data_IF_157178516066
#
_entry.id   IF_157178516066
#
_cell.length_a   1.000
_cell.length_b   1.000
_cell.length_c   1.000
_cell.angle_alpha   90.00
_cell.angle_beta   90.00
_cell.angle_gamma   90.00
#
_symmetry.space_group_name_H-M   'P 1'
#
loop_
_entity.id
_entity.type
_entity.pdbx_description
1 polymer ?
#
# COMPACT_ATOMS: atom_id res chain seq x y z
N UNK A 1 18.28 8.27 -17.71
CA UNK A 1 16.84 8.81 -17.94
C UNK A 1 16.82 10.08 -17.38
N UNK A 2 15.83 10.94 -18.33
CA UNK A 2 15.18 12.33 -17.72
C UNK A 2 15.04 11.90 -15.94
N UNK A 3 14.33 10.97 -15.78
CA UNK A 3 13.76 10.57 -14.45
C UNK A 3 14.96 10.60 -13.11
N UNK A 4 16.24 9.66 -13.77
CA UNK A 4 16.60 9.62 -12.53
C UNK A 4 17.77 10.92 -12.21
N UNK A 5 17.76 11.69 -14.06
CA UNK A 5 18.38 12.97 -13.78
C UNK A 5 17.84 14.03 -12.62
N UNK A 6 16.96 14.37 -12.93
CA UNK A 6 15.72 14.81 -12.17
C UNK A 6 15.62 14.92 -10.45
N UNK A 7 15.29 13.09 -10.28
CA UNK A 7 16.08 13.00 -8.65
C UNK A 7 17.50 12.94 -8.15
N UNK A 8 18.64 13.16 -8.99
CA UNK A 8 19.55 13.32 -8.81
C UNK A 8 19.97 14.54 -8.46
N UNK A 9 19.16 15.36 -9.26
CA UNK A 9 19.51 16.99 -9.13
C UNK A 9 18.83 17.29 -7.60
N UNK A 10 17.56 16.71 -7.62
CA UNK A 10 17.27 17.26 -6.30
C UNK A 10 17.83 16.72 -4.76
N UNK A 11 18.58 15.87 -4.86
CA UNK A 11 19.45 15.17 -3.87
C UNK A 11 21.11 16.17 -3.96
N UNK A 12 21.08 16.65 -5.03
CA UNK A 12 22.03 17.48 -4.99
C UNK A 12 22.20 18.88 -4.61
N UNK A 13 21.08 19.52 -5.07
CA UNK A 13 20.46 20.63 -4.56
C UNK A 13 19.67 20.83 -3.28
N UNK A 14 19.20 20.01 -2.67
CA UNK A 14 18.77 20.17 -1.49
C UNK A 14 18.92 19.03 -0.52
N UNK A 15 19.68 18.31 -0.90
CA UNK A 15 19.76 16.54 -0.13
C UNK A 15 18.68 16.31 0.49
N UNK A 16 17.97 16.06 -0.47
CA UNK A 16 16.50 15.17 0.03
C UNK A 16 16.53 14.02 -1.39
N UNK A 17 16.18 12.60 -0.62
CA UNK A 17 15.66 11.38 -1.42
C UNK A 17 14.74 11.76 -2.02
N UNK A 18 14.59 11.51 -3.37
CA UNK A 18 13.55 12.05 -4.44
C UNK A 18 13.52 10.71 -5.17
N UNK A 19 12.10 10.51 -5.34
CA UNK A 19 11.57 9.51 -6.71
C UNK A 19 10.53 9.41 -6.97
N UNK A 20 10.78 10.20 -8.68
CA UNK A 20 9.84 9.63 -9.69
C UNK A 20 9.14 8.53 -9.49
N UNK A 21 7.46 8.61 -8.98
CA UNK A 21 7.12 7.43 -9.11
C UNK A 21 5.67 7.69 -10.73
N UNK A 22 5.60 7.19 -11.51
CA UNK A 22 4.23 6.42 -12.66
C UNK A 22 2.88 6.68 -11.61
N UNK A 23 1.93 7.64 -11.75
CA UNK A 23 0.96 7.51 -10.66
C UNK A 23 -0.21 6.97 -11.43
N UNK A 24 -0.83 5.76 -10.87
CA UNK A 24 -1.46 4.67 -11.41
C UNK A 24 -3.03 5.44 -11.91
N UNK A 25 -3.87 6.40 -11.03
CA UNK A 25 -4.65 7.31 -11.00
C UNK A 25 -4.40 8.72 -10.54
N UNK A 26 -5.35 9.33 -10.87
CA UNK A 26 -5.40 11.04 -10.19
C UNK A 26 -7.09 11.33 -9.93
N UNK A 27 -7.27 11.00 -8.84
CA UNK A 27 -8.78 11.58 -8.16
C UNK A 27 -9.20 13.16 -8.20
N UNK A 28 -8.65 13.61 -9.62
CA UNK A 28 -9.11 14.98 -9.67
C UNK A 28 -10.49 15.04 -10.79
N UNK A 29 -11.23 15.92 -10.86
CA UNK A 29 -12.39 15.87 -11.70
C UNK A 29 -12.01 16.53 -13.07
N UNK A 30 -12.17 15.57 -14.37
CA UNK A 30 -12.34 13.94 -14.38
C UNK A 30 -11.23 13.48 -13.78
N UNK A 31 -11.79 12.08 -13.50
CA UNK A 31 -10.16 11.58 -12.83
C UNK A 31 -9.41 10.61 -14.19
N UNK A 32 -8.46 11.21 -14.18
CA UNK A 32 -6.99 10.63 -15.16
C UNK A 32 -6.88 8.74 -13.98
N UNK A 33 -6.92 8.14 -15.36
CA UNK A 33 -6.26 6.33 -14.89
C UNK A 33 -5.51 6.40 -16.00
N UNK A 34 -4.40 5.41 -15.94
CA UNK A 34 -3.52 5.21 -16.95
C UNK A 34 -4.34 4.08 -18.06
N UNK A 35 -4.32 4.11 -19.06
CA UNK A 35 -4.96 2.84 -19.68
C UNK A 35 -4.16 1.84 -19.63
N UNK A 36 -4.11 0.55 -19.32
CA UNK A 36 -3.89 -0.86 -19.10
C UNK A 36 -4.80 -1.99 -19.33
N UNK A 37 -3.78 -2.98 -20.18
CA UNK A 37 -4.81 -4.08 -20.55
C UNK A 37 -5.28 -5.34 -19.01
N UNK A 38 -4.90 -5.02 -18.38
CA UNK A 38 -5.52 -5.42 -16.88
C UNK A 38 -6.85 -5.09 -16.46
N UNK A 39 -7.57 -5.68 -17.01
CA UNK A 39 -9.07 -4.88 -16.33
C UNK A 39 -9.23 -5.32 -14.70
N UNK A 40 -8.79 -6.13 -14.14
CA UNK A 40 -8.97 -6.17 -12.94
C UNK A 40 -8.26 -4.87 -12.07
N UNK A 41 -7.45 -4.50 -12.77
CA UNK A 41 -6.16 -3.88 -12.15
C UNK A 41 -6.74 -2.13 -12.25
N UNK A 42 -7.69 -2.20 -13.81
CA UNK A 42 -8.32 -0.98 -14.00
C UNK A 42 -9.63 -0.63 -13.17
N UNK A 43 -10.46 -1.52 -13.16
CA UNK A 43 -11.51 -1.68 -12.21
C UNK A 43 -11.20 -1.29 -10.95
N UNK A 44 -10.00 -1.96 -10.41
CA UNK A 44 -10.02 -1.35 -8.69
C UNK A 44 -9.23 0.20 -8.48
N UNK A 45 -8.60 0.52 -9.75
CA UNK A 45 -7.89 1.67 -9.86
C UNK A 45 -9.13 3.06 -10.26
N UNK A 46 -9.77 2.63 -11.28
CA UNK A 46 -11.09 3.41 -11.33
C UNK A 46 -11.93 3.23 -9.91
N UNK A 47 -11.92 2.78 -9.15
CA UNK A 47 -13.20 2.28 -8.21
C UNK A 47 -12.15 3.19 -6.69
N UNK A 48 -10.96 3.38 -7.16
CA UNK A 48 -9.92 3.81 -5.92
C UNK A 48 -10.32 5.23 -5.96
N UNK A 49 -9.84 5.80 -7.46
CA UNK A 49 -9.85 7.47 -7.33
C UNK A 49 -11.31 7.92 -7.87
N UNK A 50 -12.63 7.02 -7.88
CA UNK A 50 -14.12 7.13 -7.51
C UNK A 50 -14.26 7.30 -5.79
N UNK A 51 -13.46 6.93 -5.11
CA UNK A 51 -13.84 7.06 -3.69
C UNK A 51 -13.35 8.32 -3.27
N UNK A 52 -12.14 8.81 -3.99
CA UNK A 52 -11.40 9.96 -3.39
C UNK A 52 -12.80 11.01 -3.81
N UNK A 53 -13.42 10.83 -5.41
CA UNK A 53 -14.63 11.81 -5.63
C UNK A 53 -15.63 11.94 -4.19
N UNK A 54 -16.03 11.05 -4.00
CA UNK A 54 -16.62 10.84 -2.82
C UNK A 54 -16.25 11.76 -1.01
N UNK A 55 -15.20 10.87 -1.38
CA UNK A 55 -14.53 11.68 -0.25
C UNK A 55 -14.11 12.99 0.05
N UNK A 56 -14.54 13.58 -0.91
CA UNK A 56 -14.06 15.14 -1.48
C UNK A 56 -15.62 16.03 -0.77
N UNK A 57 -16.07 15.59 -0.55
CA UNK A 57 -17.47 15.94 0.24
C UNK A 57 -17.49 15.45 1.65
N UNK A 58 -16.81 15.10 1.78
CA UNK A 58 -16.95 14.07 3.38
C UNK A 58 -15.69 14.84 4.12
N UNK A 59 -16.29 14.69 5.81
CA UNK A 59 -15.32 15.49 6.91
C UNK A 59 -13.31 14.83 7.04
N UNK A 60 -14.08 13.39 6.07
CA UNK A 60 -12.26 12.63 5.98
C UNK A 60 -11.44 13.50 4.75
N UNK A 61 -11.82 13.39 3.82
CA UNK A 61 -11.38 14.33 2.26
C UNK A 61 -11.02 15.47 2.45
N UNK A 62 -12.15 16.32 3.40
CA UNK A 62 -11.66 17.64 3.50
C UNK A 62 -9.94 17.74 4.71
N UNK A 63 -10.09 16.87 5.02
CA UNK A 63 -8.57 16.90 6.03
C UNK A 63 -7.41 15.85 5.02
N UNK A 64 -7.81 15.34 3.96
CA UNK A 64 -6.84 14.67 3.39
C UNK A 64 -5.23 15.46 3.60
N UNK A 65 -5.24 16.66 3.45
CA UNK A 65 -3.95 17.56 3.65
C UNK A 65 -3.87 18.18 4.96
N UNK A 66 -4.59 17.56 5.75
CA UNK A 66 -3.95 18.09 7.02
C UNK A 66 -3.22 17.23 8.43
N UNK A 67 -3.02 16.48 8.06
CA UNK A 67 -2.00 15.60 8.96
C UNK A 67 -1.43 13.86 7.91
N UNK A 68 -0.59 13.64 8.24
CA UNK A 68 -0.14 12.24 7.43
C UNK A 68 -1.08 11.61 7.96
N UNK A 69 -1.12 10.99 9.16
CA UNK A 69 -2.68 9.76 9.66
C UNK A 69 -3.61 10.40 8.60
N UNK A 70 -3.90 11.60 8.36
CA UNK A 70 -5.78 11.61 7.85
C UNK A 70 -4.95 11.62 6.15
N UNK A 71 -4.04 11.38 5.22
CA UNK A 71 -3.85 11.04 4.32
C UNK A 71 -3.72 9.56 4.37
N UNK A 72 -2.81 8.84 5.40
CA UNK A 72 -2.86 7.38 5.38
C UNK A 72 -4.62 6.70 5.33
N UNK A 73 -4.95 7.50 6.21
CA UNK A 73 -6.63 6.88 6.92
C UNK A 73 -7.44 7.23 4.95
N UNK A 74 -7.47 8.17 4.56
CA UNK A 74 -8.10 8.66 3.46
C UNK A 74 -7.60 7.17 2.51
N UNK A 75 -6.73 7.24 2.26
CA UNK A 75 -5.89 6.29 1.22
C UNK A 75 -6.14 4.74 1.33
N UNK A 76 -6.26 4.42 2.96
CA UNK A 76 -6.58 3.29 3.36
C UNK A 76 -7.95 2.73 2.84
N UNK A 77 -8.83 3.82 2.87
CA UNK A 77 -10.57 3.67 2.98
C UNK A 77 -10.52 3.44 0.93
N UNK A 78 -10.01 4.20 0.47
CA UNK A 78 -10.05 4.22 -0.78
C UNK A 78 -9.28 3.08 -1.78
N UNK A 79 -8.44 2.25 -1.13
CA UNK A 79 -8.12 1.00 -1.39
C UNK A 79 -9.03 -0.38 -1.28
N UNK A 80 -9.53 0.12 -0.06
CA UNK A 80 -10.76 -0.76 0.26
C UNK A 80 -11.82 -0.85 -0.67
N UNK A 81 -12.32 0.31 -0.88
CA UNK A 81 -13.18 0.29 -2.04
C UNK A 81 -13.20 0.33 -3.43
N UNK A 82 -11.72 0.19 -3.35
CA UNK A 82 -11.17 -0.20 -4.87
C UNK A 82 -10.98 -1.50 -5.10
N UNK A 83 -10.38 -2.43 -4.00
CA UNK A 83 -10.61 -4.00 -4.32
C UNK A 83 -12.06 -4.30 -4.19
N UNK A 84 -12.61 -3.84 -3.11
CA UNK A 84 -13.84 -4.24 -2.62
C UNK A 84 -14.65 -3.90 -4.31
N UNK A 85 -14.64 -2.92 -5.34
CA UNK A 85 -15.79 -2.77 -6.02
C UNK A 85 -14.87 -3.35 -7.29
N UNK A 86 -13.72 -3.00 -7.51
CA UNK A 86 -12.82 -3.94 -8.87
C UNK A 86 -13.11 -4.96 -8.41
N UNK A 87 -13.09 -6.23 -7.72
CA UNK A 87 -13.33 -7.50 -7.40
C UNK A 87 -15.33 -7.50 -7.90
N UNK A 88 -15.98 -7.01 -7.42
CA UNK A 88 -17.57 -7.06 -8.08
C UNK A 88 -17.26 -6.51 -9.31
N UNK A 89 -17.15 -5.82 -9.88
CA UNK A 89 -17.20 -5.22 -11.24
C UNK A 89 -16.50 -6.77 -12.06
N UNK A 90 -15.50 -6.82 -11.33
CA UNK A 90 -14.66 -8.21 -12.53
C UNK A 90 -15.46 -9.42 -12.29
N UNK A 91 -16.26 -10.10 -11.14
CA UNK A 91 -17.30 -11.23 -10.91
C UNK A 91 -18.13 -10.81 -11.77
N UNK A 92 -18.91 -9.22 -11.98
CA UNK A 92 -20.38 -9.82 -12.66
C UNK A 92 -20.47 -9.38 -14.49
N UNK A 93 -19.07 -8.94 -14.87
CA UNK A 93 -19.13 -8.62 -16.43
C UNK A 93 -17.68 -9.22 -16.62
N UNK A 94 -16.95 -9.82 -16.35
CA UNK A 94 -15.93 -10.47 -16.45
C UNK A 94 -15.81 -11.63 -15.68
N UNK A 95 -16.59 -12.77 -15.59
CA UNK A 95 -16.87 -14.10 -14.70
C UNK A 95 -15.22 -14.52 -14.94
N UNK A 96 -15.15 -14.91 -16.03
CA UNK A 96 -13.60 -15.82 -16.86
C UNK A 96 -12.25 -15.08 -16.50
N UNK A 97 -12.29 -13.78 -15.80
CA UNK A 97 -11.01 -13.28 -15.30
C UNK A 97 -10.76 -13.86 -13.63
N UNK A 98 -12.24 -13.69 -13.23
CA UNK A 98 -12.03 -13.94 -11.72
C UNK A 98 -10.92 -14.83 -11.19
N UNK A 99 -9.74 -14.91 -10.43
CA UNK A 99 -8.75 -15.48 -10.35
C UNK A 99 -9.44 -16.63 -9.17
N UNK A 100 -8.83 -17.85 -9.47
CA UNK A 100 -9.23 -18.83 -8.94
C UNK A 100 -8.61 -19.02 -7.58
N UNK A 101 -9.73 -19.53 -6.26
CA UNK A 101 -9.50 -19.84 -5.27
C UNK A 101 -7.93 -19.91 -5.05
N UNK A 102 -7.47 -19.64 -3.92
CA UNK A 102 -6.10 -19.87 -3.38
C UNK A 102 -6.16 -21.47 -2.94
N UNK A 103 -5.23 -22.06 -3.71
CA UNK A 103 -5.22 -23.48 -3.13
C UNK A 103 -5.35 -23.82 -1.88
N UNK A 104 -5.67 -25.12 -1.08
CA UNK A 104 -5.78 -24.88 -0.01
C UNK A 104 -4.56 -24.97 0.83
N UNK A 105 -4.24 -24.38 2.23
CA UNK A 105 -3.40 -24.63 2.82
C UNK A 105 -2.44 -26.38 3.23
N UNK A 106 -1.38 -26.23 2.41
CA UNK A 106 -1.15 -27.46 2.67
C UNK A 106 -1.00 -28.13 3.73
N UNK A 107 -1.08 -29.26 3.99
CA UNK A 107 -1.51 -29.89 5.60
C UNK A 107 -0.27 -29.87 6.81
N UNK A 108 -0.20 -29.65 7.89
CA UNK A 108 0.38 -29.09 8.61
C UNK A 108 1.52 -30.67 8.34
N UNK A 109 2.88 -30.09 8.08
CA UNK A 109 3.73 -30.66 7.91
C UNK A 109 3.92 -31.97 8.97
N UNK A 110 3.93 -33.00 8.75
CA UNK A 110 4.88 -34.15 9.41
C UNK A 110 5.79 -33.48 9.95
N UNK A 111 5.89 -32.99 11.34
CA UNK A 111 7.67 -32.89 11.72
C UNK A 111 8.93 -33.84 11.53
N UNK A 112 8.95 -35.10 10.71
CA UNK A 112 9.73 -36.51 10.50
C UNK A 112 10.07 -35.95 8.86
N UNK A 113 9.86 -35.21 7.82
CA UNK A 113 10.23 -35.65 6.80
C UNK A 113 11.82 -34.35 6.82
N UNK A 114 12.70 -35.00 6.78
CA UNK A 114 13.97 -33.89 6.62
C UNK A 114 14.15 -33.01 5.80
N UNK A 115 13.35 -31.52 5.86
CA UNK A 115 13.12 -30.52 4.64
C UNK A 115 14.30 -30.88 3.86
N UNK A 116 13.28 -31.26 2.11
CA UNK A 116 14.06 -30.95 1.09
C UNK A 116 15.10 -29.72 1.27
N UNK A 117 16.18 -29.63 0.95
CA UNK A 117 17.05 -28.64 1.19
C UNK A 117 17.01 -27.53 -0.11
N UNK A 118 15.57 -27.33 -0.71
CA UNK A 118 15.09 -26.36 -1.61
C UNK A 118 15.30 -24.69 -0.56
N UNK A 119 15.92 -23.86 -0.61
CA UNK A 119 15.18 -22.79 0.34
C UNK A 119 14.00 -22.04 0.21
N UNK A 120 13.81 -21.61 0.89
CA UNK A 120 12.59 -21.02 0.40
C UNK A 120 12.05 -20.51 -0.41
N UNK A 121 11.04 -20.11 -1.89
CA UNK A 121 11.49 -19.28 -2.38
C UNK A 121 11.50 -17.74 -1.96
N UNK A 122 11.91 -17.03 -2.31
CA UNK A 122 12.22 -15.44 -2.29
C UNK A 122 10.33 -14.65 -1.90
N UNK A 123 10.63 -14.21 -1.00
CA UNK A 123 9.23 -14.07 -0.32
C UNK A 123 9.20 -12.48 -0.16
N UNK A 124 8.89 -11.57 -1.50
CA UNK A 124 9.27 -10.32 -1.68
C UNK A 124 8.72 -9.43 0.13
N UNK A 125 7.00 -9.67 0.29
CA UNK A 125 6.52 -9.24 1.59
C UNK A 125 8.03 -9.22 2.73
N UNK A 126 8.26 -10.06 2.99
CA UNK A 126 9.32 -10.27 4.02
C UNK A 126 10.83 -10.01 4.03
N UNK A 127 10.67 -9.94 2.48
CA UNK A 127 12.29 -9.11 2.27
C UNK A 127 12.08 -7.75 2.24
N UNK A 128 10.84 -7.41 1.82
CA UNK A 128 10.82 -5.74 2.15
C UNK A 128 10.35 -5.26 3.25
N UNK A 129 9.72 -5.90 4.39
CA UNK A 129 9.79 -5.46 5.62
C UNK A 129 10.89 -5.71 6.53
N UNK A 130 11.84 -7.19 6.39
CA UNK A 130 13.57 -6.62 6.94
C UNK A 130 14.07 -5.62 6.31
N UNK A 131 13.86 -5.18 5.43
CA UNK A 131 14.40 -3.63 4.62
C UNK A 131 14.20 -2.62 5.41
N UNK A 132 13.32 -2.74 5.85
CA UNK A 132 11.94 -1.16 6.30
C UNK A 132 12.59 -1.38 7.87
N UNK A 133 12.70 -2.33 8.46
CA UNK A 133 13.01 -2.65 9.80
C UNK A 133 15.11 -1.89 9.80
N UNK A 134 15.72 -2.71 8.94
CA UNK A 134 16.81 -2.31 9.07
C UNK A 134 16.91 -0.81 8.56
N UNK A 135 16.35 -0.38 7.22
CA UNK A 135 16.39 0.91 7.68
C UNK A 135 16.27 1.91 8.43
N UNK A 136 14.98 1.75 9.27
CA UNK A 136 14.54 2.62 10.65
C UNK A 136 15.33 2.57 11.67
N UNK A 137 16.24 1.54 11.87
CA UNK A 137 17.32 1.03 12.69
C UNK A 137 18.29 2.21 12.34
N UNK A 138 19.17 2.11 11.21
CA UNK A 138 20.04 2.59 10.77
C UNK A 138 19.62 4.58 10.66
N UNK A 139 18.46 4.69 10.03
CA UNK A 139 17.51 6.33 10.39
C UNK A 139 17.61 6.70 11.54
N UNK A 140 17.77 5.77 12.61
CA UNK A 140 17.43 6.23 14.13
C UNK A 140 18.58 6.48 14.64
N UNK A 141 20.07 5.72 14.44
CA UNK A 141 21.23 5.79 14.48
C UNK A 141 21.77 7.29 14.04
N UNK A 142 21.05 8.02 12.80
CA UNK A 142 21.72 9.23 12.19
C UNK A 142 22.59 8.73 10.83
N UNK A 143 22.44 7.27 10.65
CA UNK A 143 23.17 6.83 9.60
C UNK A 143 22.29 6.81 8.01
N UNK A 144 22.19 7.69 7.64
CA UNK A 144 21.54 8.51 6.37
C UNK A 144 22.02 7.45 5.58
N UNK A 145 23.34 7.93 5.13
CA UNK A 145 24.09 7.35 3.67
C UNK A 145 23.93 6.00 3.87
N UNK A 146 24.42 5.24 4.93
CA UNK A 146 24.22 3.46 5.17
C UNK A 146 23.03 3.31 5.28
N UNK A 147 21.66 3.87 5.29
CA UNK A 147 20.45 3.53 4.81
C UNK A 147 20.25 3.30 3.49
N UNK A 148 20.71 4.64 3.07
CA UNK A 148 20.39 4.24 1.22
C UNK A 148 21.44 3.60 0.69
N UNK A 149 22.46 3.32 1.06
CA UNK A 149 23.18 2.11 0.68
C UNK A 149 23.01 0.81 0.74
N UNK A 150 22.23 0.71 2.00
CA UNK A 150 21.38 -0.84 2.39
C UNK A 150 20.17 -0.87 1.43
N UNK A 151 19.86 0.16 0.99
CA UNK A 151 18.59 0.37 0.22
C UNK A 151 19.15 0.02 -1.49
N UNK A 152 19.85 0.74 -2.14
CA UNK A 152 20.56 -0.08 -2.99
C UNK A 152 20.97 -1.76 -3.09
N UNK A 153 22.17 -1.45 -2.10
CA UNK A 153 22.21 -3.05 -2.63
C UNK A 153 21.13 -4.50 -2.21
N UNK A 154 19.81 -3.72 -1.34
CA UNK A 154 18.00 -4.50 -1.18
C UNK A 154 17.56 -4.82 -2.43
N UNK A 155 17.70 -3.45 -3.05
CA UNK A 155 17.09 -3.53 -4.26
C UNK A 155 17.99 -4.11 -5.50
N UNK A 156 18.82 -4.44 -5.76
CA UNK A 156 19.51 -5.76 -6.69
C UNK A 156 19.38 -6.93 -6.19
N UNK A 157 19.45 -7.01 -4.88
CA UNK A 157 18.64 -8.67 -4.79
C UNK A 157 17.23 -8.99 -4.86
N UNK A 158 16.06 -7.81 -4.97
CA UNK A 158 15.32 -7.41 -5.52
C UNK A 158 14.74 -8.03 -7.02
N UNK A 159 15.89 -7.27 -7.25
CA UNK A 159 16.11 -7.51 -8.94
C UNK A 159 16.17 -8.83 -9.35
N UNK A 160 17.57 -9.54 -8.90
CA UNK A 160 17.93 -10.70 -8.84
C UNK A 160 17.16 -11.87 -9.00
N UNK A 161 15.92 -11.50 -7.89
CA UNK A 161 14.62 -12.12 -7.65
C UNK A 161 13.55 -12.25 -8.55
N UNK A 162 13.58 -11.29 -9.56
CA UNK A 162 12.28 -10.86 -10.86
C UNK A 162 11.62 -9.76 -10.66
N UNK A 163 11.96 -8.99 -9.02
CA UNK A 163 11.08 -7.93 -8.73
C UNK A 163 12.37 -6.29 -9.18
N UNK A 164 11.90 -5.79 -10.46
CA UNK A 164 12.30 -4.91 -11.18
C UNK A 164 11.98 -3.68 -10.45
N UNK A 165 12.46 -3.30 -9.14
CA UNK A 165 12.84 -2.07 -8.49
C UNK A 165 13.64 -1.06 -9.21
N UNK A 166 12.72 0.49 -9.48
CA UNK A 166 13.85 1.34 -10.40
C UNK A 166 14.65 1.97 -9.13
N UNK A 167 14.12 2.27 -8.14
CA UNK A 167 14.83 2.98 -7.23
C UNK A 167 14.04 2.66 -5.75
N UNK A 168 15.33 2.57 -4.78
CA UNK A 168 14.52 1.84 -3.02
C UNK A 168 15.60 2.87 -2.31
N UNK A 169 15.13 3.72 -1.68
CA UNK A 169 15.61 4.87 -1.08
C UNK A 169 14.43 5.23 -0.12
N UNK A 170 15.02 6.43 0.53
CA UNK A 170 13.48 6.93 1.84
C UNK A 170 12.70 7.42 0.96
N UNK A 171 12.97 8.31 -0.15
CA UNK A 171 11.05 8.40 -0.75
C UNK A 171 10.58 7.13 -1.29
N UNK A 172 11.29 6.36 -1.57
CA UNK A 172 10.74 4.72 -2.03
C UNK A 172 9.50 4.61 -0.79
N UNK A 173 10.26 4.70 0.41
CA UNK A 173 9.16 4.14 2.24
C UNK A 173 8.44 5.05 2.42
N UNK A 174 8.54 6.75 2.31
CA UNK A 174 7.58 7.31 2.58
C UNK A 174 6.57 7.64 1.08
N UNK A 175 6.63 7.13 0.09
CA UNK A 175 5.41 7.13 -0.78
C UNK A 175 4.53 5.86 -1.09
N UNK A 176 5.65 4.87 -1.25
CA UNK A 176 4.67 3.45 -1.27
C UNK A 176 4.70 2.69 -0.06
N UNK A 177 5.55 2.91 1.26
CA UNK A 177 5.61 2.57 2.59
C UNK A 177 4.04 2.77 3.37
N UNK A 178 2.90 4.36 2.66
CA UNK A 178 1.92 4.60 2.75
C UNK A 178 0.21 3.82 2.62
N UNK A 179 1.06 3.31 1.22
CA UNK A 179 -0.39 2.58 0.17
C UNK A 179 0.32 1.04 0.56
N UNK A 180 1.36 0.52 0.74
CA UNK A 180 1.07 -1.12 1.37
C UNK A 180 0.02 -1.51 2.56
N UNK A 181 -1.11 -1.85 1.43
CA UNK A 181 -1.98 -2.33 2.05
C UNK A 181 -1.82 -4.10 2.94
N UNK A 182 -0.68 -4.25 2.74
CA UNK A 182 -0.33 -5.40 3.95
C UNK A 182 0.78 -4.92 5.38
N UNK A 183 0.61 -5.32 6.48
CA UNK A 183 0.91 -5.09 7.79
C UNK A 183 2.34 -5.81 8.09
N UNK A 184 2.93 -5.51 7.05
CA UNK A 184 4.39 -6.19 7.07
C UNK A 184 5.52 -4.83 6.95
N UNK A 185 4.75 -3.73 6.28
CA UNK A 185 5.79 -2.39 5.49
C UNK A 185 5.39 -1.05 6.42
N UNK A 186 4.05 -1.20 7.12
CA UNK A 186 4.09 -0.15 8.04
C UNK A 186 4.78 -0.29 8.77
N UNK A 187 5.69 0.30 9.57
CA UNK A 187 6.22 -0.56 11.29
C UNK A 187 5.03 -0.40 12.42
N UNK A 188 4.91 0.05 13.24
CA UNK A 188 3.89 -0.12 14.65
C UNK A 188 2.65 0.67 14.43
N UNK A 189 2.47 1.22 13.24
CA UNK A 189 1.47 1.83 12.75
C UNK A 189 0.15 1.28 12.91
N UNK A 190 -1.05 1.59 13.84
CA UNK A 190 -2.09 1.17 13.97
C UNK A 190 -3.07 1.12 13.18
N UNK A 191 -2.87 2.48 12.29
CA UNK A 191 -3.89 3.38 11.12
C UNK A 191 -4.85 2.02 10.34
N UNK A 192 -3.77 1.05 9.14
CA UNK A 192 -4.55 0.15 8.61
C UNK A 192 -5.04 -1.13 9.14
N UNK A 193 -4.53 -1.78 10.12
CA UNK A 193 -5.23 -2.51 10.94
C UNK A 193 -6.24 -2.82 11.66
N UNK A 194 -6.58 -1.30 12.13
CA UNK A 194 -7.73 -0.78 12.57
C UNK A 194 -8.40 0.04 11.62
N UNK A 195 -8.20 0.57 10.51
CA UNK A 195 -9.65 0.51 9.10
C UNK A 195 -9.93 -1.04 9.04
N UNK A 196 -9.15 -1.85 9.00
CA UNK A 196 -9.36 -3.07 8.16
C UNK A 196 -10.44 -3.96 9.39
N UNK A 197 -10.09 -3.41 10.46
CA UNK A 197 -11.05 -4.59 11.38
C UNK A 197 -12.61 -3.82 11.49
N UNK A 198 -12.32 -2.30 11.43
CA UNK A 198 -13.60 -1.34 10.99
C UNK A 198 -14.63 -1.98 9.82
N UNK A 199 -13.49 -2.36 8.55
CA UNK A 199 -14.04 -3.12 7.23
C UNK A 199 -14.86 -4.71 7.58
N UNK A 200 -13.82 -5.05 8.55
CA UNK A 200 -14.48 -6.41 8.75
C UNK A 200 -16.45 -6.70 9.69
N UNK A 201 -15.75 -5.62 10.58
CA UNK A 201 -17.32 -5.36 11.81
C UNK A 201 -18.27 -4.77 10.95
N UNK A 202 -18.26 -4.00 9.63
CA UNK A 202 -19.40 -3.28 9.22
C UNK A 202 -20.47 -4.54 8.37
N UNK A 203 -21.36 -3.97 8.41
CA UNK A 203 -22.79 -4.86 7.31
C UNK A 203 -22.19 -4.94 5.98
N UNK A 204 -21.71 -3.37 5.40
CA UNK A 204 -21.67 -3.17 4.13
C UNK A 204 -20.83 -2.24 3.93
N UNK A 205 -20.31 -2.56 2.49
CA UNK A 205 -19.49 -0.92 1.85
C UNK A 205 -20.37 0.25 1.91
N UNK A 206 -21.82 0.42 1.79
CA UNK A 206 -22.18 1.67 2.39
C UNK A 206 -21.99 2.33 3.56
N UNK A 207 -22.30 1.63 4.82
CA UNK A 207 -22.20 1.96 5.96
C UNK A 207 -20.49 1.63 6.13
N UNK A 208 -19.42 0.96 5.89
CA UNK A 208 -17.91 1.30 6.00
C UNK A 208 -18.03 2.77 5.61
N UNK A 209 -18.02 3.05 4.22
CA UNK A 209 -17.96 4.43 3.44
C UNK A 209 -18.87 5.45 4.51
N UNK A 210 -19.91 5.49 4.76
CA UNK A 210 -20.72 6.55 5.58
C UNK A 210 -19.91 6.50 7.04
N UNK A 211 -19.55 5.65 7.93
CA UNK A 211 -18.69 5.36 8.80
C UNK A 211 -17.28 6.20 8.97
N UNK A 212 -16.66 5.93 7.66
CA UNK A 212 -15.33 6.50 7.70
C UNK A 212 -15.20 7.64 7.01
N UNK A 213 -16.17 8.23 5.96
CA UNK A 213 -15.90 9.47 5.75
C UNK A 213 -16.19 10.95 6.63
N UNK A 214 -17.01 10.38 8.03
CA UNK A 214 -17.52 11.31 9.11
C UNK A 214 -16.29 11.03 9.76
N UNK A 215 -15.13 10.28 9.83
CA UNK A 215 -14.02 10.72 11.02
C UNK A 215 -13.32 12.14 10.36
N UNK A 216 -12.67 12.58 11.84
CA UNK A 216 -11.51 13.69 11.75
C UNK A 216 -10.61 13.50 12.22
N UNK A 217 -10.17 12.72 12.74
CA UNK A 217 -8.61 12.34 13.63
C UNK A 217 -8.79 10.89 13.71
N UNK A 218 -7.64 10.10 13.74
CA UNK A 218 -7.41 8.88 14.05
C UNK A 218 -8.07 8.31 15.32
N UNK A 219 -7.76 9.52 16.45
CA UNK A 219 -8.59 9.41 17.30
C UNK A 219 -10.57 8.42 17.16
N UNK A 220 -10.81 9.32 16.34
CA UNK A 220 -12.38 9.23 15.87
C UNK A 220 -12.15 7.54 15.33
N UNK A 221 -11.52 7.06 14.33
CA UNK A 221 -11.30 5.78 13.86
C UNK A 221 -10.98 4.83 14.91
N UNK A 222 -10.50 4.88 15.77
CA UNK A 222 -10.26 4.48 17.10
C UNK A 222 -11.49 4.00 18.04
N UNK A 223 -12.23 5.15 18.27
CA UNK A 223 -13.47 5.01 18.57
C UNK A 223 -14.51 4.70 18.02
N UNK A 224 -14.43 4.69 16.47
CA UNK A 224 -15.27 4.08 15.85
C UNK A 224 -15.04 2.28 15.77
N UNK A 225 -13.82 1.69 15.81
CA UNK A 225 -13.23 0.39 16.01
C UNK A 225 -14.09 -0.04 17.14
N UNK A 226 -13.71 0.78 18.15
CA UNK A 226 -14.46 -0.10 19.45
C UNK A 226 -15.58 0.06 19.89
N UNK A 227 -16.52 1.16 19.38
CA UNK A 227 -17.68 0.50 19.78
C UNK A 227 -18.59 -0.20 18.12
N UNK A 228 -17.98 -1.23 17.24
CA UNK A 228 -18.15 -1.52 16.19
C UNK A 228 -18.29 -3.25 17.26
N UNK A 229 -19.09 -3.90 16.90
CA UNK A 229 -19.17 -5.20 17.59
C UNK A 229 -18.34 -6.13 17.36
#
# INVERSE_FOLDING_TARGET
PEQERIEDDVYADVDMSALIVPIGGLGIFPSMVLERADLGWLANTFAHEWAHHWLSFQPLGLRYGSAPEMRTINETVASILGDTVGALVIERFYPELVPPPPAPAPPPANDNEAPALTPPPFNFREEMRVTRLEVDRLLAEGQIDEAEAYMEARRQVFWDNGYRIRKLNQAYFAFYGSYADAAGARGEDPIGPTILSIWQKSDSLDEFMRSMGAVTSFADVQALDQSLP
#
